data_IF_408190963404
#
_entry.id   IF_408190963404
#
_cell.length_a   1.000
_cell.length_b   1.000
_cell.length_c   1.000
_cell.angle_alpha   90.00
_cell.angle_beta   90.00
_cell.angle_gamma   90.00
#
_symmetry.space_group_name_H-M   'P 1'
#
loop_
_entity.id
_entity.type
_entity.pdbx_description
1 polymer ?
#
# COMPACT_ATOMS: atom_id res chain seq x y z
N UNK A 1 -15.38 1.68 38.00
CA UNK A 1 -14.69 0.68 37.59
C UNK A 1 -14.09 -0.07 35.81
N UNK A 2 -15.49 -0.67 35.63
CA UNK A 2 -15.17 -0.70 33.87
C UNK A 2 -15.78 0.75 33.02
N UNK A 3 -16.84 1.03 33.75
CA UNK A 3 -16.82 2.82 32.87
C UNK A 3 -15.84 3.65 32.55
N UNK A 4 -15.45 3.68 33.76
CA UNK A 4 -14.41 4.67 34.13
C UNK A 4 -13.00 4.08 33.33
N UNK A 5 -12.87 2.77 33.43
CA UNK A 5 -11.89 2.09 32.20
C UNK A 5 -12.57 2.31 30.79
N UNK A 6 -13.71 2.15 30.31
CA UNK A 6 -13.86 2.80 29.13
C UNK A 6 -13.47 4.20 28.65
N UNK A 7 -14.05 5.36 29.63
CA UNK A 7 -14.52 6.17 28.97
C UNK A 7 -12.88 6.81 28.91
N UNK A 8 -11.72 6.58 29.73
CA UNK A 8 -10.40 6.53 29.70
C UNK A 8 -9.42 6.42 28.27
N UNK A 9 -10.01 4.79 28.07
CA UNK A 9 -9.79 4.50 26.68
C UNK A 9 -10.56 5.06 25.37
N UNK A 10 -11.55 5.53 25.39
CA UNK A 10 -12.16 6.37 24.65
C UNK A 10 -11.42 7.85 24.30
N UNK A 11 -10.69 8.36 25.39
CA UNK A 11 -10.54 9.74 25.72
C UNK A 11 -8.75 9.45 24.80
N UNK A 12 -8.12 8.38 25.38
CA UNK A 12 -6.51 7.61 24.61
C UNK A 12 -7.12 7.67 23.18
N UNK A 13 -7.60 7.02 22.88
CA UNK A 13 -7.76 6.69 21.97
C UNK A 13 -8.19 7.77 20.87
N UNK A 14 -8.96 8.80 21.02
CA UNK A 14 -9.03 10.46 20.48
C UNK A 14 -7.97 10.88 20.29
N UNK A 15 -7.24 11.27 21.78
CA UNK A 15 -5.77 11.88 21.49
C UNK A 15 -5.09 11.55 20.57
N UNK A 16 -4.54 9.46 20.14
CA UNK A 16 -3.90 9.08 19.61
C UNK A 16 -4.48 9.58 18.46
N UNK A 17 -5.23 9.63 17.62
CA UNK A 17 -6.55 10.09 16.30
C UNK A 17 -6.02 10.94 15.85
N UNK A 18 -6.04 12.30 16.86
CA UNK A 18 -5.58 13.81 16.48
C UNK A 18 -4.08 13.89 16.31
N UNK A 19 -3.27 13.00 16.62
CA UNK A 19 -1.62 12.81 16.69
C UNK A 19 -1.59 12.13 15.15
N UNK A 20 -2.09 11.20 15.25
CA UNK A 20 -2.00 10.57 14.01
C UNK A 20 -2.15 11.57 13.02
N UNK A 21 -3.53 11.99 12.98
CA UNK A 21 -3.85 13.17 11.75
C UNK A 21 -2.69 14.30 11.37
N UNK A 22 -2.57 14.65 12.99
CA UNK A 22 -1.10 16.06 13.12
C UNK A 22 0.16 14.96 11.94
N UNK A 23 0.46 14.24 12.46
CA UNK A 23 1.44 13.07 11.46
C UNK A 23 1.42 13.07 10.32
N UNK A 24 0.43 12.93 9.71
CA UNK A 24 -0.23 12.46 8.49
C UNK A 24 -0.50 13.68 7.45
N UNK A 25 -0.43 14.90 7.39
CA UNK A 25 -0.40 16.29 7.42
C UNK A 25 1.29 16.47 7.32
N UNK A 26 1.85 16.22 8.35
CA UNK A 26 3.12 16.78 8.48
C UNK A 26 3.70 15.81 7.41
N UNK A 27 3.67 14.79 6.77
CA UNK A 27 4.47 14.51 6.07
C UNK A 27 3.30 14.20 4.43
N UNK A 28 2.23 14.70 4.46
CA UNK A 28 1.53 14.91 3.33
C UNK A 28 2.10 15.20 2.06
N UNK A 29 2.85 16.93 2.27
CA UNK A 29 3.68 17.69 1.57
C UNK A 29 5.01 17.52 1.07
N UNK A 30 6.02 15.85 2.12
CA UNK A 30 7.08 16.08 1.54
C UNK A 30 7.27 15.03 -0.05
N UNK A 31 7.84 15.96 -0.78
CA UNK A 31 7.96 15.10 -2.13
C UNK A 31 9.20 14.04 -2.22
N UNK A 32 10.21 14.32 -0.60
CA UNK A 32 11.26 13.30 -1.07
C UNK A 32 10.60 12.10 0.12
N UNK A 33 9.77 12.51 -0.01
CA UNK A 33 8.85 10.42 1.33
C UNK A 33 7.58 11.02 0.65
N UNK A 34 7.81 11.07 -0.92
CA UNK A 34 6.67 10.64 -1.69
C UNK A 34 5.47 9.46 -1.38
N UNK A 35 6.08 8.64 -1.47
CA UNK A 35 5.63 7.02 -0.89
C UNK A 35 4.98 7.30 0.63
N UNK A 36 5.66 7.26 1.53
CA UNK A 36 5.20 7.46 3.10
C UNK A 36 4.15 8.55 2.96
N UNK A 37 4.56 9.66 2.44
CA UNK A 37 2.97 10.66 2.30
C UNK A 37 1.73 9.94 1.68
N UNK A 38 2.03 9.21 0.61
CA UNK A 38 0.98 8.22 -0.05
C UNK A 38 0.53 7.03 1.26
N UNK A 39 1.32 6.58 1.99
CA UNK A 39 0.81 5.58 2.94
C UNK A 39 0.09 6.03 4.09
N UNK A 40 0.68 7.15 4.34
CA UNK A 40 -0.40 8.00 5.70
C UNK A 40 -1.57 8.51 5.19
N UNK A 41 -1.87 9.31 4.04
CA UNK A 41 -2.77 9.54 3.83
C UNK A 41 -4.03 8.86 3.30
N UNK A 42 -3.27 7.56 2.69
CA UNK A 42 -4.41 6.27 2.54
C UNK A 42 -4.54 5.49 3.61
N UNK A 43 -3.76 5.81 5.35
CA UNK A 43 -3.98 5.28 6.68
C UNK A 43 -3.07 3.49 6.34
N UNK A 44 -2.34 3.76 5.87
CA UNK A 44 -2.00 2.20 5.18
C UNK A 44 -0.37 2.18 6.26
N UNK A 45 -1.29 0.80 6.98
CA UNK A 45 0.01 0.65 8.35
C UNK A 45 -0.39 -1.03 8.60
N UNK A 46 0.98 -1.33 9.65
CA UNK A 46 0.88 -2.67 10.32
C UNK A 46 1.12 -3.30 8.95
N UNK A 47 0.39 -4.45 9.02
CA UNK A 47 0.10 -5.52 8.76
C UNK A 47 -0.41 -5.55 6.83
N UNK A 48 -1.02 -4.19 6.52
CA UNK A 48 -1.58 -3.95 5.22
C UNK A 48 -0.48 -3.38 4.62
N UNK A 49 0.49 -2.23 5.18
CA UNK A 49 1.55 -2.27 4.62
C UNK A 49 2.65 -3.14 4.34
N UNK A 50 2.75 -4.11 4.95
CA UNK A 50 3.70 -5.59 5.00
C UNK A 50 2.65 -6.12 3.26
N UNK A 51 1.66 -6.14 3.45
CA UNK A 51 0.78 -7.03 2.09
C UNK A 51 1.02 -5.81 1.32
N UNK A 52 0.92 -4.51 0.94
CA UNK A 52 1.17 -3.59 -0.11
C UNK A 52 2.75 -4.07 -0.60
N UNK A 53 3.84 -3.76 0.16
CA UNK A 53 4.97 -3.82 -0.24
C UNK A 53 5.25 -5.31 -0.85
N UNK A 54 4.71 -5.97 -0.20
CA UNK A 54 4.67 -7.28 -1.55
C UNK A 54 3.58 -7.92 -2.57
N UNK A 55 2.69 -7.13 -2.48
CA UNK A 55 2.23 -7.06 -3.77
C UNK A 55 2.36 -6.27 -5.01
N UNK A 56 3.14 -4.67 -4.72
CA UNK A 56 3.83 -4.11 -5.35
C UNK A 56 5.26 -4.99 -5.90
N UNK A 57 6.07 -5.79 -4.74
CA UNK A 57 7.12 -6.61 -5.41
C UNK A 57 6.80 -7.53 -6.37
N UNK A 58 5.17 -8.12 -6.60
CA UNK A 58 4.77 -9.31 -7.17
C UNK A 58 4.48 -8.31 -8.61
N UNK A 59 4.13 -7.47 -8.46
CA UNK A 59 3.32 -6.83 -9.66
C UNK A 59 4.76 -5.73 -10.29
N UNK A 60 6.11 -5.52 -9.78
CA UNK A 60 7.59 -5.37 -10.57
C UNK A 60 7.93 -6.35 -11.22
N UNK A 61 8.15 -7.91 -10.58
CA UNK A 61 8.39 -8.90 -11.07
C UNK A 61 7.58 -9.34 -12.00
N UNK A 62 6.15 -9.41 -12.20
CA UNK A 62 5.51 -9.89 -13.35
C UNK A 62 5.76 -8.87 -14.39
N UNK A 63 5.79 -7.33 -13.89
CA UNK A 63 5.93 -6.65 -15.26
C UNK A 63 7.32 -6.72 -15.96
N UNK A 64 8.35 -6.93 -15.47
CA UNK A 64 9.42 -7.40 -15.68
C UNK A 64 9.88 -8.90 -16.53
N UNK A 65 8.55 -9.53 -16.39
CA UNK A 65 8.78 -10.93 -16.64
C UNK A 65 9.14 -11.73 -15.95
N UNK A 66 9.35 -11.79 -14.93
CA UNK A 66 10.38 -12.62 -13.85
C UNK A 66 8.89 -13.24 -12.79
N UNK A 67 9.16 -14.58 -12.27
CA UNK A 67 8.07 -14.73 -11.83
C UNK A 67 8.14 -14.22 -10.49
N UNK A 68 6.81 -13.53 -10.02
CA UNK A 68 6.38 -13.52 -8.31
C UNK A 68 6.94 -14.43 -7.47
N UNK A 69 7.64 -13.87 -6.07
CA UNK A 69 7.86 -14.36 -4.73
C UNK A 69 6.88 -14.85 -4.31
N UNK A 70 7.29 -15.94 -4.08
CA UNK A 70 5.69 -17.04 -3.33
C UNK A 70 5.83 -16.79 -2.00
N UNK A 71 4.57 -15.85 -1.33
CA UNK A 71 4.31 -16.22 0.25
C UNK A 71 3.71 -16.86 0.61
N UNK A 72 3.80 -18.11 1.44
CA UNK A 72 2.44 -19.00 1.54
C UNK A 72 2.09 -18.92 3.08
N UNK A 73 2.53 -17.81 3.90
CA UNK A 73 2.45 -17.92 5.69
C UNK A 73 1.20 -17.10 5.43
N UNK A 74 0.01 -18.82 6.53
CA UNK A 74 -0.95 -18.06 6.28
C UNK A 74 -1.39 -16.68 6.83
N UNK A 75 -0.48 -16.69 7.51
CA UNK A 75 -1.20 -15.44 9.02
C UNK A 75 -0.85 -13.68 7.80
N UNK A 76 -0.20 -13.74 6.53
CA UNK A 76 -0.09 -13.19 5.64
C UNK A 76 -1.50 -13.25 4.34
N UNK A 77 -1.62 -14.32 4.13
CA UNK A 77 -2.54 -15.09 2.94
C UNK A 77 -4.08 -15.01 3.36
N UNK A 78 -4.45 -15.37 4.47
CA UNK A 78 -5.73 -15.27 4.92
C UNK A 78 -6.02 -13.64 5.45
N UNK A 79 -5.83 -13.03 5.70
CA UNK A 79 -6.42 -11.18 5.69
C UNK A 79 -6.00 -10.66 4.76
N UNK A 80 -5.08 -11.03 3.53
CA UNK A 80 -4.94 -10.61 2.78
C UNK A 80 -4.41 -11.60 1.36
N UNK A 81 -6.14 -11.85 0.90
CA UNK A 81 -6.14 -12.93 -0.76
C UNK A 81 -5.53 -12.13 -1.45
N UNK A 82 -5.37 -11.19 -2.04
CA UNK A 82 -5.02 -10.02 -2.75
C UNK A 82 -3.36 -10.50 -3.10
N UNK A 83 -3.07 -10.89 -1.86
CA UNK A 83 -1.51 -11.54 -2.07
C UNK A 83 -1.12 -12.47 -2.86
N UNK A 84 -2.27 -13.22 -3.13
CA UNK A 84 -2.27 -14.98 -3.67
C UNK A 84 -2.51 -15.07 -5.60
N UNK A 85 -3.18 -13.57 -5.46
CA UNK A 85 -3.52 -13.53 -7.25
C UNK A 85 -2.27 -12.50 -7.42
N UNK A 86 -1.49 -11.52 -6.88
CA UNK A 86 -0.64 -10.75 -7.44
C UNK A 86 0.90 -11.75 -7.44
N UNK A 87 0.72 -12.76 -6.77
CA UNK A 87 1.39 -14.08 -7.23
C UNK A 87 1.55 -14.97 -8.31
N UNK A 88 0.20 -14.87 -8.83
CA UNK A 88 -0.06 -15.60 -9.77
C UNK A 88 1.10 -15.46 -11.17
N UNK A 89 1.69 -16.30 -11.62
CA UNK A 89 2.63 -16.10 -12.83
C UNK A 89 2.04 -15.84 -14.20
N UNK A 90 2.72 -14.91 -15.19
CA UNK A 90 2.47 -14.08 -16.41
C UNK A 90 2.69 -12.62 -16.05
N UNK A 91 2.75 -12.10 -16.97
CA UNK A 91 2.62 -10.87 -17.27
C UNK A 91 1.53 -10.24 -16.76
N UNK A 92 1.51 -8.65 -16.23
CA UNK A 92 0.23 -7.36 -15.65
C UNK A 92 0.68 -6.88 -16.47
N UNK A 93 -0.84 -6.14 -16.99
CA UNK A 93 -1.41 -4.73 -17.10
C UNK A 93 -0.82 -3.63 -15.90
N UNK A 94 -1.29 -2.65 -16.71
CA UNK A 94 -1.21 -1.14 -15.78
C UNK A 94 -2.53 -1.38 -14.79
N UNK A 95 -3.55 -1.85 -15.30
CA UNK A 95 -5.31 -1.68 -14.57
C UNK A 95 -5.30 -2.96 -13.90
N UNK A 96 -4.59 -4.12 -14.32
CA UNK A 96 -4.66 -5.17 -13.35
C UNK A 96 -4.04 -4.67 -11.81
N UNK A 97 -2.30 -4.09 -12.19
CA UNK A 97 -1.33 -3.68 -11.21
C UNK A 97 -2.43 -2.70 -10.00
N UNK A 98 -3.55 -1.81 -10.95
CA UNK A 98 -4.07 -0.93 -10.11
C UNK A 98 -5.03 -1.14 -9.33
N UNK A 99 -6.08 -2.50 -9.81
CA UNK A 99 -6.70 -3.20 -9.25
C UNK A 99 -6.31 -3.99 -8.06
N UNK A 100 -5.69 -4.81 -8.55
CA UNK A 100 -4.54 -5.13 -6.86
C UNK A 100 -4.17 -4.60 -5.98
N UNK A 101 -3.67 -3.37 -5.95
CA UNK A 101 -2.80 -2.66 -5.32
C UNK A 101 -3.92 -1.55 -4.23
N UNK A 102 -5.90 -1.54 -5.42
CA UNK A 102 -6.76 -0.81 -4.83
C UNK A 102 -7.54 -1.62 -3.76
N UNK A 103 -7.39 -2.96 -3.25
CA UNK A 103 -7.70 -3.79 -2.59
C UNK A 103 -7.38 -3.58 -1.27
N UNK A 104 -6.21 -2.43 -1.03
CA UNK A 104 -5.51 -2.29 0.37
C UNK A 104 -5.62 -1.22 0.49
N UNK A 105 -5.49 0.02 -0.39
CA UNK A 105 -5.99 1.23 -0.44
C UNK A 105 -7.02 2.21 -0.38
N UNK A 106 -8.20 1.13 -0.42
CA UNK A 106 -9.70 1.66 -0.49
C UNK A 106 -10.13 1.62 -2.56
N UNK A 107 -9.51 2.51 -2.97
CA UNK A 107 -10.48 2.56 -4.37
C UNK A 107 -8.76 2.58 -5.62
N UNK A 108 -9.05 2.62 -6.73
CA UNK A 108 -8.33 2.60 -8.07
C UNK A 108 -7.33 4.76 -8.00
N UNK A 109 -8.11 5.37 -7.61
CA UNK A 109 -7.43 6.18 -8.07
C UNK A 109 -6.62 6.98 -6.73
N UNK A 110 -6.29 6.09 -5.77
CA UNK A 110 -5.68 6.03 -4.57
C UNK A 110 -4.44 4.70 -4.54
N UNK A 111 -4.84 3.70 -5.66
CA UNK A 111 -4.14 2.69 -6.20
C UNK A 111 -3.02 3.53 -7.02
N UNK A 112 -3.12 4.08 -8.14
CA UNK A 112 -2.33 4.90 -8.71
C UNK A 112 -1.85 5.68 -8.08
N UNK A 113 -2.64 6.96 -7.37
CA UNK A 113 -1.66 7.25 -6.98
C UNK A 113 -0.21 6.94 -5.78
N UNK A 114 -0.83 5.49 -5.09
CA UNK A 114 0.40 4.90 -4.52
C UNK A 114 1.36 4.50 -5.46
N UNK A 115 0.85 3.96 -6.17
CA UNK A 115 1.57 3.38 -7.50
C UNK A 115 3.17 4.95 -8.08
N UNK A 116 2.63 5.76 -8.83
CA UNK A 116 3.42 6.94 -8.61
C UNK A 116 4.15 7.32 -7.64
N UNK A 117 3.74 7.29 -6.46
CA UNK A 117 4.37 7.85 -5.24
C UNK A 117 5.40 6.78 -5.05
N UNK A 118 5.18 5.47 -5.33
CA UNK A 118 6.73 4.30 -5.18
C UNK A 118 7.52 4.60 -5.97
N UNK A 119 7.05 4.53 -7.57
CA UNK A 119 7.93 4.91 -8.82
C UNK A 119 8.76 6.07 -8.40
N UNK A 120 8.17 7.56 -7.92
CA UNK A 120 8.56 8.49 -7.51
C UNK A 120 9.84 8.41 -6.51
N UNK A 121 9.75 7.75 -5.51
CA UNK A 121 10.68 7.36 -4.74
C UNK A 121 11.96 6.36 -5.19
N UNK A 122 11.78 6.03 -6.11
CA UNK A 122 13.18 5.22 -6.82
C UNK A 122 12.79 3.91 -6.99
N UNK A 123 11.39 3.42 -6.46
CA UNK A 123 11.37 1.64 -6.68
C UNK A 123 10.46 1.79 -7.99
N UNK A 124 11.21 0.28 -8.80
CA UNK A 124 10.73 0.00 -9.79
C UNK A 124 10.60 0.51 -10.98
N UNK A 125 11.51 1.27 -11.22
CA UNK A 125 11.22 2.32 -12.11
C UNK A 125 11.55 1.74 -13.69
N UNK A 126 12.15 0.67 -13.96
CA UNK A 126 12.05 -0.12 -15.57
C UNK A 126 10.33 -0.66 -15.08
N UNK A 127 10.21 -1.38 -13.94
CA UNK A 127 8.91 -2.48 -13.73
C UNK A 127 7.71 -0.91 -14.41
N UNK A 128 7.47 -0.15 -13.79
CA UNK A 128 6.47 0.76 -13.37
C UNK A 128 6.69 1.04 -15.32
N UNK A 129 7.92 1.88 -15.94
CA UNK A 129 8.14 1.90 -17.26
C UNK A 129 7.09 0.88 -18.28
N UNK A 130 7.34 -0.28 -17.96
CA UNK A 130 6.84 -1.28 -18.57
C UNK A 130 5.60 -1.67 -18.29
N UNK A 131 4.86 -1.29 -17.73
CA UNK A 131 3.60 -1.09 -17.18
C UNK A 131 2.77 0.14 -18.08
N UNK A 132 3.97 0.90 -18.38
CA UNK A 132 3.11 2.52 -19.08
C UNK A 132 3.05 3.39 -17.59
N UNK A 133 3.17 3.04 -16.65
CA UNK A 133 2.78 4.04 -15.59
C UNK A 133 3.55 5.76 -15.88
N UNK A 134 2.38 6.58 -16.27
CA UNK A 134 3.07 7.96 -16.66
C UNK A 134 2.96 8.63 -17.76
N UNK A 135 2.72 7.31 -18.85
CA UNK A 135 1.93 7.66 -20.00
C UNK A 135 0.17 7.74 -20.28
N UNK A 136 0.38 8.85 -21.00
CA UNK A 136 -1.60 9.47 -20.70
C UNK A 136 -1.04 9.92 -22.32
#
# INVERSE_FOLDING_TARGET
MAEDRIAKLEEEISELRDLLTSLTLSVQYREDMAFEAALAYNQVAGQTRAALILVLGSIQSRALGEAPRQVSQPSMLEPFPVLAEAQEPGSIDLAEAIRLVARLVGNQEQAFNVLKAHQASGFGAEAYRRLGLGLR
#
